data_IF_561251757883
#
_entry.id   IF_561251757883
#
_cell.length_a   1.000
_cell.length_b   1.000
_cell.length_c   1.000
_cell.angle_alpha   90.00
_cell.angle_beta   90.00
_cell.angle_gamma   90.00
#
_symmetry.space_group_name_H-M   'P 1'
#
loop_
_entity.id
_entity.type
_entity.pdbx_description
1 polymer ?
#
# COMPACT_ATOMS: atom_id res chain seq x y z
N UNK A 1 48.83 36.14 -24.74
CA UNK A 1 47.27 34.85 -25.09
C UNK A 1 46.84 34.81 -23.77
N UNK A 2 45.25 34.96 -24.60
CA UNK A 2 44.20 34.93 -24.08
C UNK A 2 43.46 33.18 -23.85
N UNK A 3 43.78 32.96 -22.78
CA UNK A 3 43.52 31.48 -21.97
C UNK A 3 41.99 31.76 -22.26
N UNK A 4 41.59 30.46 -22.61
CA UNK A 4 40.74 29.70 -22.98
C UNK A 4 39.94 28.73 -21.92
N UNK A 5 38.78 29.90 -20.67
CA UNK A 5 39.10 29.53 -19.66
C UNK A 5 38.15 27.56 -19.77
N UNK A 6 37.51 27.71 -21.47
CA UNK A 6 36.67 26.33 -21.32
C UNK A 6 37.33 25.05 -22.14
N UNK A 7 38.73 25.12 -22.04
CA UNK A 7 39.55 24.11 -22.43
C UNK A 7 40.00 23.39 -20.98
N UNK A 8 40.49 23.59 -20.10
CA UNK A 8 40.75 23.29 -18.86
C UNK A 8 39.63 23.08 -17.88
N UNK A 9 38.64 23.30 -18.47
CA UNK A 9 36.87 22.66 -17.88
C UNK A 9 36.55 21.46 -18.50
N UNK A 10 37.01 21.20 -19.83
CA UNK A 10 36.64 20.12 -20.49
C UNK A 10 37.51 19.16 -20.44
N UNK A 11 38.80 19.79 -19.82
CA UNK A 11 40.05 18.35 -19.66
C UNK A 11 39.89 18.19 -18.28
N UNK A 12 39.40 18.62 -17.56
CA UNK A 12 38.93 17.99 -15.86
C UNK A 12 37.79 17.19 -15.84
N UNK A 13 36.73 17.72 -17.18
CA UNK A 13 35.28 16.74 -16.90
C UNK A 13 36.05 15.35 -17.54
N UNK A 14 36.75 15.75 -18.86
CA UNK A 14 37.60 13.89 -19.36
C UNK A 14 38.19 13.55 -18.71
N UNK A 15 38.68 14.06 -17.35
CA UNK A 15 39.96 12.90 -16.77
C UNK A 15 39.21 13.00 -15.38
N UNK A 16 37.97 13.76 -14.81
CA UNK A 16 36.88 13.28 -14.14
C UNK A 16 36.08 11.08 -14.57
N UNK A 17 35.80 11.66 -16.10
CA UNK A 17 34.54 10.76 -16.20
C UNK A 17 35.84 9.62 -17.05
N UNK A 18 37.27 9.78 -17.26
CA UNK A 18 38.40 8.57 -17.34
C UNK A 18 38.49 7.90 -15.99
N UNK A 19 38.51 8.83 -14.76
CA UNK A 19 39.07 7.99 -13.78
C UNK A 19 37.79 7.18 -12.87
N UNK A 20 36.77 7.66 -13.22
CA UNK A 20 35.45 7.08 -13.01
C UNK A 20 35.27 5.50 -13.51
N UNK A 21 35.33 5.94 -14.94
CA UNK A 21 34.93 4.63 -15.61
C UNK A 21 36.88 3.65 -15.62
N UNK A 22 37.78 3.87 -14.91
CA UNK A 22 38.61 3.23 -14.56
C UNK A 22 39.04 2.75 -13.42
N UNK A 23 38.32 3.50 -12.33
CA UNK A 23 37.66 2.89 -11.21
C UNK A 23 36.89 1.99 -10.72
N UNK A 24 35.69 2.19 -11.78
CA UNK A 24 34.70 1.52 -12.00
C UNK A 24 35.60 0.36 -12.44
N UNK A 25 35.73 -0.04 -13.43
CA UNK A 25 36.34 -0.99 -14.28
C UNK A 25 37.28 -2.32 -13.64
N UNK A 26 38.26 -1.32 -12.58
CA UNK A 26 38.75 -2.34 -11.50
C UNK A 26 38.19 -2.98 -10.71
N UNK A 27 37.01 -2.39 -9.94
CA UNK A 27 36.53 -2.80 -8.98
C UNK A 27 35.17 -4.28 -9.19
N UNK A 28 34.98 -3.74 -10.50
CA UNK A 28 33.20 -4.33 -11.00
C UNK A 28 33.47 -5.45 -11.16
N UNK A 29 34.37 -6.23 -12.10
CA UNK A 29 34.45 -7.43 -11.94
C UNK A 29 34.44 -8.74 -10.24
N UNK A 30 35.12 -8.38 -9.55
CA UNK A 30 34.70 -8.84 -8.67
C UNK A 30 33.45 -8.59 -7.86
N UNK A 31 32.95 -7.21 -7.53
CA UNK A 31 31.98 -6.95 -7.17
C UNK A 31 30.07 -7.98 -7.77
N UNK A 32 30.85 -7.84 -9.30
CA UNK A 32 29.57 -8.53 -9.50
C UNK A 32 29.79 -10.11 -9.87
N UNK A 33 31.09 -10.59 -9.30
CA UNK A 33 31.19 -11.99 -9.27
C UNK A 33 30.75 -12.21 -7.98
N UNK A 34 30.61 -11.44 -6.81
CA UNK A 34 30.20 -12.03 -5.43
C UNK A 34 28.69 -11.23 -5.57
N UNK A 35 28.25 -10.87 -6.16
CA UNK A 35 26.95 -10.36 -6.23
C UNK A 35 26.27 -11.93 -7.07
N UNK A 36 26.76 -11.89 -7.33
CA UNK A 36 26.34 -13.34 -8.68
C UNK A 36 26.29 -14.58 -7.83
N UNK A 37 27.09 -14.80 -7.53
CA UNK A 37 27.62 -16.44 -6.30
C UNK A 37 26.33 -16.30 -4.95
N UNK A 38 26.36 -15.00 -4.70
CA UNK A 38 25.26 -14.76 -3.93
C UNK A 38 23.72 -15.11 -4.00
N UNK A 39 23.65 -14.56 -5.45
CA UNK A 39 22.35 -14.92 -6.16
C UNK A 39 22.12 -16.33 -6.34
N UNK A 40 23.14 -16.77 -6.71
CA UNK A 40 22.85 -18.03 -7.06
C UNK A 40 22.28 -19.06 -6.23
N UNK A 41 22.99 -18.78 -4.57
CA UNK A 41 22.65 -19.59 -3.63
C UNK A 41 21.39 -19.00 -3.21
N UNK A 42 21.43 -17.81 -2.95
CA UNK A 42 19.68 -17.15 -3.11
C UNK A 42 18.54 -17.86 -3.74
N UNK A 43 18.61 -18.40 -5.07
CA UNK A 43 18.01 -18.89 -5.89
C UNK A 43 18.04 -20.30 -5.37
N UNK A 44 18.34 -20.70 -5.52
CA UNK A 44 18.80 -22.41 -4.82
C UNK A 44 17.93 -22.19 -3.62
N UNK A 45 18.11 -21.70 -2.74
CA UNK A 45 17.18 -21.88 -1.21
C UNK A 45 15.59 -21.38 -1.38
N UNK A 46 15.28 -20.60 -2.45
CA UNK A 46 13.99 -20.36 -2.76
C UNK A 46 13.42 -21.24 -3.80
N UNK A 47 14.22 -22.22 -3.89
CA UNK A 47 13.26 -23.69 -5.29
C UNK A 47 13.36 -22.59 -6.46
N UNK A 48 14.35 -21.94 -6.46
CA UNK A 48 14.36 -21.20 -7.77
C UNK A 48 14.52 -22.21 -9.54
N UNK A 49 14.69 -23.29 -9.63
CA UNK A 49 15.59 -23.61 -10.60
C UNK A 49 14.94 -23.81 -11.76
N UNK A 50 14.53 -23.24 -13.05
CA UNK A 50 15.97 -23.23 -13.27
C UNK A 50 16.29 -21.63 -13.73
N UNK A 51 16.17 -20.53 -12.70
CA UNK A 51 16.31 -19.24 -12.47
C UNK A 51 17.72 -18.87 -12.86
N UNK A 52 18.06 -17.88 -13.49
CA UNK A 52 19.37 -17.66 -13.65
C UNK A 52 19.64 -16.41 -13.25
N UNK A 53 20.35 -15.22 -12.82
CA UNK A 53 20.27 -13.91 -12.85
C UNK A 53 21.57 -13.32 -13.71
N UNK A 54 21.57 -12.16 -14.60
CA UNK A 54 22.41 -11.71 -15.17
C UNK A 54 22.43 -10.27 -14.61
N UNK A 55 23.80 -9.67 -14.06
CA UNK A 55 24.08 -8.04 -13.09
C UNK A 55 25.09 -7.51 -14.23
N UNK A 56 24.56 -7.76 -16.03
CA UNK A 56 24.87 -6.53 -16.67
C UNK A 56 23.81 -5.96 -17.41
N UNK A 57 23.84 -4.76 -17.89
CA UNK A 57 23.31 -4.00 -19.00
C UNK A 57 23.25 -4.56 -20.32
N UNK A 58 22.33 -4.07 -20.85
CA UNK A 58 22.30 -4.43 -22.74
C UNK A 58 23.37 -4.24 -23.36
N UNK A 59 23.74 -3.25 -22.60
CA UNK A 59 25.01 -3.02 -23.48
C UNK A 59 26.83 -3.49 -22.54
N UNK A 60 26.30 -4.04 -22.19
CA UNK A 60 27.36 -5.09 -21.20
C UNK A 60 28.05 -4.46 -19.98
N UNK A 61 27.71 -3.14 -19.51
CA UNK A 61 28.32 -2.79 -18.46
C UNK A 61 27.67 -3.08 -17.19
N UNK A 62 28.49 -3.17 -15.81
CA UNK A 62 27.67 -4.07 -15.06
C UNK A 62 26.88 -3.19 -14.17
N UNK A 63 26.19 -4.21 -13.16
CA UNK A 63 25.03 -3.04 -12.61
C UNK A 63 24.48 -3.89 -11.52
N UNK A 64 23.83 -2.97 -10.51
CA UNK A 64 23.44 -3.89 -9.46
C UNK A 64 21.79 -4.31 -8.96
N UNK A 65 21.39 -4.04 -10.37
CA UNK A 65 20.28 -4.41 -11.22
C UNK A 65 19.59 -5.88 -11.96
N UNK A 66 19.98 -6.63 -11.38
CA UNK A 66 20.10 -8.13 -11.93
C UNK A 66 18.68 -8.12 -12.76
N UNK A 67 19.24 -8.77 -13.94
CA UNK A 67 18.04 -9.31 -14.59
C UNK A 67 17.62 -11.03 -14.41
N UNK A 68 16.68 -11.46 -14.36
CA UNK A 68 16.04 -12.78 -13.74
C UNK A 68 15.63 -13.27 -15.54
N UNK A 69 15.69 -14.74 -15.59
CA UNK A 69 15.62 -15.39 -16.70
C UNK A 69 15.48 -17.02 -16.49
N UNK A 70 14.39 -17.46 -17.40
CA UNK A 70 14.31 -19.30 -17.17
C UNK A 70 13.42 -19.47 -16.05
N UNK A 71 12.70 -18.17 -15.80
CA UNK A 71 11.24 -18.64 -14.77
C UNK A 71 9.83 -18.67 -15.19
N UNK A 72 9.50 -18.66 -16.84
CA UNK A 72 8.83 -18.56 -17.54
C UNK A 72 7.77 -19.65 -17.31
N UNK A 73 8.14 -20.73 -16.53
CA UNK A 73 7.58 -22.03 -16.81
C UNK A 73 6.82 -21.87 -14.88
N UNK A 74 7.46 -20.99 -14.20
CA UNK A 74 7.18 -21.38 -12.65
C UNK A 74 5.95 -20.18 -12.26
N UNK A 75 5.22 -20.95 -11.16
CA UNK A 75 3.69 -20.09 -10.81
C UNK A 75 4.44 -18.77 -10.18
N UNK A 76 3.64 -17.80 -10.41
CA UNK A 76 3.96 -16.57 -9.63
C UNK A 76 4.36 -16.32 -8.14
N UNK A 77 4.00 -17.31 -7.70
CA UNK A 77 4.45 -17.23 -6.08
C UNK A 77 5.92 -17.82 -6.03
N UNK A 78 6.19 -18.58 -7.04
CA UNK A 78 7.65 -18.85 -7.33
C UNK A 78 8.14 -17.97 -7.85
N UNK A 79 8.05 -17.06 -8.81
CA UNK A 79 8.84 -16.21 -9.22
C UNK A 79 9.27 -14.84 -8.10
N UNK A 80 7.61 -15.10 -7.55
CA UNK A 80 7.75 -13.91 -6.43
C UNK A 80 8.78 -14.37 -5.54
N UNK A 81 8.81 -15.31 -4.70
CA UNK A 81 9.56 -15.64 -3.88
C UNK A 81 11.09 -15.56 -4.33
N UNK A 82 11.45 -15.82 -5.50
CA UNK A 82 12.94 -15.99 -5.81
C UNK A 82 13.29 -14.45 -6.41
N UNK A 83 12.65 -13.77 -6.75
CA UNK A 83 12.82 -12.18 -7.06
C UNK A 83 12.78 -10.97 -5.68
N UNK A 84 12.26 -11.85 -4.55
CA UNK A 84 12.27 -10.91 -2.88
C UNK A 84 13.69 -11.55 -2.69
N UNK A 85 14.14 -13.21 -2.72
CA UNK A 85 15.17 -13.93 -2.31
C UNK A 85 16.37 -12.92 -2.39
N UNK A 86 16.15 -12.61 -3.76
CA UNK A 86 17.45 -11.98 -4.92
C UNK A 86 17.20 -10.23 -3.83
N UNK A 87 16.68 -9.53 -4.37
CA UNK A 87 15.90 -8.37 -3.69
C UNK A 87 16.69 -7.94 -2.49
N UNK A 88 16.52 -9.05 -1.58
CA UNK A 88 16.98 -8.92 0.23
C UNK A 88 18.69 -9.08 0.16
N UNK A 89 19.26 -9.47 -0.64
CA UNK A 89 20.57 -9.44 -1.10
C UNK A 89 21.35 -8.19 -0.63
N UNK A 90 22.08 -7.95 -0.03
CA UNK A 90 23.28 -6.64 0.33
C UNK A 90 23.62 -6.19 -1.21
N UNK A 91 23.46 -4.85 -1.73
CA UNK A 91 24.36 -4.79 -2.54
C UNK A 91 23.38 -4.75 -3.99
N UNK A 92 22.01 -5.50 -3.68
CA UNK A 92 21.04 -5.18 -5.09
C UNK A 92 20.28 -4.35 -5.08
N UNK A 93 20.13 -3.71 -6.21
CA UNK A 93 19.78 -2.39 -6.40
C UNK A 93 18.18 -2.48 -6.39
N UNK A 94 17.60 -3.27 -7.26
CA UNK A 94 16.36 -4.17 -7.74
C UNK A 94 16.14 -4.84 -8.76
N UNK A 95 15.03 -6.55 -9.01
CA UNK A 95 15.54 -7.16 -9.88
C UNK A 95 14.48 -7.06 -10.33
N UNK A 96 14.70 -7.07 -11.90
CA UNK A 96 14.06 -7.32 -13.41
C UNK A 96 13.45 -8.67 -13.63
N UNK A 97 12.68 -9.43 -14.12
CA UNK A 97 12.60 -10.12 -15.23
C UNK A 97 12.88 -9.81 -16.49
N UNK A 98 13.32 -10.78 -17.26
CA UNK A 98 13.72 -10.84 -18.81
C UNK A 98 12.37 -10.78 -19.73
N UNK A 99 11.23 -11.58 -19.37
CA UNK A 99 10.32 -11.40 -19.91
C UNK A 99 9.66 -10.05 -19.54
N UNK A 100 10.30 -9.18 -19.45
CA UNK A 100 9.61 -7.79 -18.79
C UNK A 100 8.43 -7.79 -17.67
N UNK A 101 8.29 -8.34 -17.20
CA UNK A 101 7.60 -8.88 -15.62
C UNK A 101 8.54 -7.61 -14.55
N UNK A 102 8.25 -6.31 -14.69
CA UNK A 102 8.97 -5.57 -13.48
C UNK A 102 8.43 -6.50 -12.34
N UNK A 103 9.66 -6.70 -11.10
CA UNK A 103 8.88 -7.23 -9.94
C UNK A 103 7.90 -7.40 -9.67
N UNK A 104 6.63 -8.12 -10.03
CA UNK A 104 5.48 -8.12 -9.66
C UNK A 104 5.30 -7.72 -8.19
N UNK A 105 4.51 -6.36 -8.07
CA UNK A 105 4.12 -6.16 -6.71
C UNK A 105 3.28 -7.14 -6.35
N UNK A 106 4.37 -8.08 -5.65
CA UNK A 106 3.16 -9.31 -5.34
C UNK A 106 3.63 -9.60 -3.54
N UNK A 107 4.07 -7.79 -2.96
CA UNK A 107 3.12 -7.47 -1.89
C UNK A 107 2.42 -6.19 -2.66
N UNK A 108 1.14 -6.10 -2.80
CA UNK A 108 0.69 -4.83 -2.55
C UNK A 108 2.08 -4.75 -1.30
N UNK A 109 2.77 -3.81 -1.14
CA UNK A 109 3.14 -2.92 -0.41
C UNK A 109 1.24 -2.47 0.22
N UNK A 110 1.62 -3.44 1.56
CA UNK A 110 -0.13 -2.96 2.46
C UNK A 110 -0.06 -1.41 2.15
N UNK A 111 -0.87 -1.11 1.33
CA UNK A 111 -1.42 0.30 1.84
C UNK A 111 -1.39 0.61 3.08
N UNK A 112 -0.49 0.93 3.70
CA UNK A 112 -0.84 0.75 5.13
C UNK A 112 -2.14 2.03 5.43
N UNK A 113 -3.41 0.92 5.88
CA UNK A 113 -4.63 1.57 5.76
C UNK A 113 -4.00 3.24 6.29
N UNK A 114 -4.47 3.35 5.21
CA UNK A 114 -3.91 5.36 4.97
C UNK A 114 -3.81 6.06 6.66
N UNK A 115 -3.04 6.26 7.12
CA UNK A 115 -3.16 6.57 8.12
C UNK A 115 -3.99 6.62 8.99
N UNK A 116 -4.83 7.92 8.53
CA UNK A 116 -6.49 7.66 9.04
C UNK A 116 -6.94 6.57 9.54
N UNK A 117 -6.75 5.64 8.68
CA UNK A 117 -7.78 3.89 9.21
C UNK A 117 -7.49 2.99 10.26
N UNK A 118 -6.23 3.51 10.69
CA UNK A 118 -5.19 3.11 11.60
C UNK A 118 -5.56 3.74 12.72
N UNK A 119 -5.77 5.02 12.38
CA UNK A 119 -6.00 6.09 13.24
C UNK A 119 -7.79 6.28 13.99
N UNK A 120 -8.76 5.65 13.13
CA UNK A 120 -10.26 5.36 12.87
C UNK A 120 -10.36 4.22 13.72
N UNK A 121 -9.58 3.43 13.88
CA UNK A 121 -9.53 1.69 14.37
C UNK A 121 -9.60 1.80 15.94
N UNK A 122 -7.84 2.58 16.40
CA UNK A 122 -7.38 2.53 17.59
C UNK A 122 -8.66 3.75 18.24
N UNK A 123 -9.44 4.57 17.28
CA UNK A 123 -10.18 5.73 18.37
C UNK A 123 -11.65 4.42 18.44
N UNK A 124 -11.84 3.60 17.39
CA UNK A 124 -13.59 2.65 17.91
C UNK A 124 -12.64 1.74 18.49
N UNK A 125 -11.70 0.82 18.93
CA UNK A 125 -10.88 -0.27 19.39
C UNK A 125 -10.95 0.60 21.21
N UNK A 126 -10.74 1.96 21.33
CA UNK A 126 -11.11 2.36 22.65
C UNK A 126 -12.31 3.23 22.79
N UNK A 127 -13.11 3.24 22.10
CA UNK A 127 -14.23 3.85 22.70
C UNK A 127 -15.56 3.26 21.37
N UNK A 128 -16.40 3.10 22.19
CA UNK A 128 -17.75 2.36 21.06
C UNK A 128 -18.68 3.88 20.82
N UNK A 129 -19.23 3.83 19.56
CA UNK A 129 -20.24 4.59 19.10
C UNK A 129 -21.59 3.90 19.61
N UNK A 130 -22.20 4.35 20.53
CA UNK A 130 -23.33 4.21 21.14
C UNK A 130 -24.66 4.83 20.34
N UNK A 131 -25.99 3.78 20.25
CA UNK A 131 -27.27 4.26 20.31
C UNK A 131 -28.28 4.45 20.82
N UNK A 132 -29.48 5.15 21.05
CA UNK A 132 -30.26 5.16 21.71
C UNK A 132 -30.64 3.57 21.71
N UNK A 133 -31.59 3.33 23.12
CA UNK A 133 -32.42 2.04 22.85
C UNK A 133 -33.21 1.52 21.97
N UNK A 134 -32.83 -0.02 20.98
CA UNK A 134 -33.38 -0.16 20.50
C UNK A 134 -33.69 0.56 19.05
N UNK A 135 -32.48 2.14 18.74
CA UNK A 135 -32.50 2.69 17.90
C UNK A 135 -31.80 2.76 17.03
N UNK A 136 -31.80 3.71 15.80
CA UNK A 136 -30.60 4.26 14.94
C UNK A 136 -30.08 5.58 15.24
N UNK A 137 -30.59 6.31 16.41
CA UNK A 137 -30.39 7.86 16.91
C UNK A 137 -28.90 7.27 17.64
N UNK A 138 -27.96 8.35 16.90
CA UNK A 138 -26.55 8.40 17.89
C UNK A 138 -26.75 9.29 19.05
N UNK A 139 -26.06 8.31 19.93
CA UNK A 139 -26.09 8.59 21.26
C UNK A 139 -25.18 10.51 21.61
N UNK A 140 -25.81 11.24 22.20
CA UNK A 140 -25.52 12.26 22.54
C UNK A 140 -23.65 12.42 22.85
N UNK A 141 -23.52 11.53 23.86
CA UNK A 141 -22.33 11.10 24.55
C UNK A 141 -21.20 10.91 23.79
N UNK A 142 -22.19 9.88 22.19
CA UNK A 142 -20.83 9.59 21.16
C UNK A 142 -20.59 11.11 20.21
N UNK A 143 -21.12 12.20 20.22
CA UNK A 143 -21.01 12.62 19.13
C UNK A 143 -19.77 13.31 19.43
N UNK A 144 -18.93 13.29 20.90
CA UNK A 144 -17.41 13.93 20.35
C UNK A 144 -16.79 13.06 19.58
N UNK A 145 -17.01 11.58 20.33
CA UNK A 145 -16.31 10.74 19.11
C UNK A 145 -16.34 10.63 18.04
N UNK A 146 -17.42 10.89 17.28
CA UNK A 146 -17.74 11.35 16.17
C UNK A 146 -17.30 12.62 15.56
N UNK A 147 -16.81 13.41 16.22
CA UNK A 147 -16.09 14.35 16.00
C UNK A 147 -14.49 14.35 15.46
N UNK A 148 -14.02 13.34 16.49
CA UNK A 148 -12.50 12.79 16.36
C UNK A 148 -12.71 11.77 15.30
N UNK A 149 -13.32 10.76 14.99
CA UNK A 149 -13.29 9.82 13.92
C UNK A 149 -13.44 11.00 12.86
N UNK A 150 -14.13 12.40 12.55
CA UNK A 150 -14.23 12.71 11.35
C UNK A 150 -12.95 13.80 11.22
N UNK A 151 -12.16 14.16 12.18
CA UNK A 151 -10.89 14.52 12.26
C UNK A 151 -9.78 13.36 11.40
N UNK A 152 -9.95 12.21 12.40
CA UNK A 152 -9.12 11.07 11.67
C UNK A 152 -9.44 10.68 9.74
N UNK A 153 -10.70 11.06 9.84
CA UNK A 153 -10.75 10.84 8.35
C UNK A 153 -10.28 11.74 7.48
N UNK A 154 -9.98 13.12 8.10
CA UNK A 154 -9.53 13.77 6.79
C UNK A 154 -8.36 13.60 5.71
N UNK A 155 -7.42 13.36 6.61
CA UNK A 155 -5.89 12.58 5.43
C UNK A 155 -6.61 11.34 4.38
N UNK A 156 -7.92 11.07 4.35
CA UNK A 156 -8.43 10.15 3.50
C UNK A 156 -9.83 10.90 2.86
N UNK A 157 -9.78 11.85 2.58
CA UNK A 157 -10.26 12.70 1.45
C UNK A 157 -9.99 12.46 0.37
N UNK A 158 -10.96 11.96 -0.50
CA UNK A 158 -10.78 11.63 -1.79
C UNK A 158 -10.15 9.73 -1.87
N UNK A 159 -10.82 9.21 -0.56
CA UNK A 159 -11.12 7.61 -0.48
C UNK A 159 -12.16 7.52 -0.69
N UNK A 160 -12.52 6.17 -0.91
CA UNK A 160 -14.01 5.10 -0.53
C UNK A 160 -14.05 4.58 0.67
N UNK A 161 -14.39 5.11 1.44
CA UNK A 161 -14.89 4.43 3.25
C UNK A 161 -16.33 3.85 3.31
N UNK A 162 -16.17 2.49 3.18
CA UNK A 162 -17.69 1.31 4.05
C UNK A 162 -17.48 1.81 5.18
N UNK A 163 -18.79 2.04 5.91
CA UNK A 163 -19.34 1.85 7.26
C UNK A 163 -20.30 1.00 7.54
N UNK A 164 -19.82 -0.30 7.90
CA UNK A 164 -20.43 -1.72 8.27
C UNK A 164 -21.17 -1.21 9.68
N UNK A 165 -22.22 -1.43 10.02
CA UNK A 165 -23.37 -1.84 10.62
C UNK A 165 -23.60 -2.82 10.73
N UNK A 166 -22.96 -3.53 12.34
CA UNK A 166 -23.44 -4.83 13.30
C UNK A 166 -23.94 -4.83 14.35
N UNK A 167 -25.23 -5.87 14.41
CA UNK A 167 -25.66 -6.13 15.54
C UNK A 167 -25.61 -7.62 16.42
N UNK A 168 -25.92 -7.53 17.50
CA UNK A 168 -25.84 -9.00 18.11
C UNK A 168 -26.66 -10.33 17.78
N UNK A 169 -26.78 -11.27 17.76
CA UNK A 169 -27.69 -12.31 17.24
C UNK A 169 -29.03 -12.75 18.24
N UNK A 170 -29.59 -11.05 18.99
CA UNK A 170 -30.81 -11.03 19.44
C UNK A 170 -31.39 -10.65 18.39
N UNK A 171 -33.11 -11.21 18.15
CA UNK A 171 -33.65 -10.87 17.81
C UNK A 171 -34.08 -11.54 16.13
N UNK A 172 -34.82 -11.28 15.47
CA UNK A 172 -34.60 -11.51 14.03
C UNK A 172 -33.84 -11.02 12.99
N UNK A 173 -32.92 -11.77 11.97
CA UNK A 173 -32.15 -11.59 11.22
C UNK A 173 -32.78 -10.67 10.65
N UNK A 174 -33.80 -10.17 9.95
CA UNK A 174 -34.22 -9.25 8.91
C UNK A 174 -34.58 -8.00 9.77
N UNK A 175 -34.77 -8.00 11.10
CA UNK A 175 -34.57 -6.68 12.01
C UNK A 175 -33.25 -6.27 12.28
N UNK A 176 -32.16 -7.34 12.67
CA UNK A 176 -30.89 -7.15 12.89
C UNK A 176 -29.81 -6.55 11.39
N UNK A 177 -30.69 -6.81 10.20
CA UNK A 177 -30.10 -6.23 9.15
C UNK A 177 -30.42 -5.02 8.94
N UNK A 178 -31.73 -4.71 9.01
CA UNK A 178 -32.80 -3.24 9.11
C UNK A 178 -32.13 -2.18 9.76
N UNK A 179 -31.69 -2.48 11.32
CA UNK A 179 -31.16 -1.93 12.29
C UNK A 179 -29.82 -1.68 11.75
N UNK A 180 -28.80 -2.60 11.58
CA UNK A 180 -27.40 -2.47 11.29
C UNK A 180 -27.22 -1.20 10.05
N UNK A 181 -28.15 -1.68 8.99
CA UNK A 181 -28.36 -0.99 8.04
C UNK A 181 -28.76 0.81 8.15
N UNK A 182 -29.98 1.08 8.95
CA UNK A 182 -30.14 2.23 9.51
C UNK A 182 -29.07 3.03 10.26
N UNK A 183 -28.31 2.37 11.73
CA UNK A 183 -27.09 3.07 12.04
C UNK A 183 -26.26 3.49 11.16
N UNK A 184 -25.84 2.29 10.29
CA UNK A 184 -24.54 2.85 9.10
C UNK A 184 -24.62 4.37 8.65
N UNK A 185 -26.37 4.17 8.09
CA UNK A 185 -26.49 5.66 7.64
C UNK A 185 -26.68 6.14 8.41
N UNK A 186 -26.95 6.74 9.66
CA UNK A 186 -27.11 7.87 10.66
C UNK A 186 -25.83 8.15 10.88
N UNK A 187 -24.41 7.12 10.60
CA UNK A 187 -23.24 7.42 11.05
C UNK A 187 -22.75 8.14 9.55
N UNK A 188 -23.10 8.02 8.76
CA UNK A 188 -22.68 8.42 7.33
C UNK A 188 -23.21 10.17 7.02
N UNK A 189 -24.77 9.97 7.52
CA UNK A 189 -25.49 11.27 7.71
C UNK A 189 -24.54 11.95 8.83
N UNK A 190 -24.35 12.05 10.11
CA UNK A 190 -23.24 12.48 10.73
C UNK A 190 -22.08 13.11 10.59
N UNK A 191 -21.23 12.16 9.51
CA UNK A 191 -20.08 12.79 9.44
C UNK A 191 -19.70 13.21 8.42
N UNK A 192 -21.02 13.37 7.19
CA UNK A 192 -21.46 14.29 6.28
C UNK A 192 -21.88 15.70 6.95
N UNK A 193 -22.14 16.02 7.79
CA UNK A 193 -22.74 16.90 8.48
C UNK A 193 -21.13 17.68 9.55
N UNK A 194 -20.14 17.01 9.37
CA UNK A 194 -18.92 16.95 9.84
C UNK A 194 -17.50 17.26 8.75
N UNK A 195 -18.32 17.68 7.40
CA UNK A 195 -17.82 18.41 6.43
C UNK A 195 -16.50 16.91 5.67
N UNK A 196 -17.23 15.60 5.60
CA UNK A 196 -16.54 14.61 5.24
C UNK A 196 -17.61 14.08 4.13
N UNK A 197 -17.27 14.28 2.46
CA UNK A 197 -17.89 14.35 1.22
C UNK A 197 -18.86 13.07 1.16
N UNK A 198 -20.02 13.15 0.91
CA UNK A 198 -20.79 11.85 1.10
C UNK A 198 -20.54 11.08 -0.26
N UNK A 199 -20.15 11.13 -1.06
CA UNK A 199 -19.34 10.22 -2.09
C UNK A 199 -18.49 9.22 -2.14
N UNK A 200 -17.64 10.08 -1.16
CA UNK A 200 -16.63 8.84 -0.29
C UNK A 200 -17.13 8.28 0.84
N UNK A 201 -18.50 8.34 1.13
CA UNK A 201 -19.16 7.28 1.89
C UNK A 201 -20.02 6.22 1.89
N UNK A 202 -20.04 4.75 1.60
CA UNK A 202 -20.55 3.73 2.00
C UNK A 202 -21.19 3.26 2.95
N UNK A 203 -22.36 3.06 3.09
CA UNK A 203 -23.19 2.64 4.36
C UNK A 203 -23.80 1.23 3.99
N UNK A 204 -23.72 -0.01 4.79
CA UNK A 204 -24.35 -1.12 4.69
C UNK A 204 -24.14 -1.64 6.46
N UNK A 205 -25.15 -2.70 5.81
CA UNK A 205 -25.54 -3.05 6.79
C UNK A 205 -25.44 -4.84 7.24
N UNK A 206 -25.11 -5.63 7.96
CA UNK A 206 -24.83 -7.17 7.70
C UNK A 206 -25.36 -8.02 9.09
N UNK A 207 -26.34 -7.42 9.31
CA UNK A 207 -27.08 -7.46 10.79
C UNK A 207 -26.12 -8.28 11.78
N UNK A 208 -26.32 -9.60 12.18
CA UNK A 208 -25.77 -10.63 12.95
C UNK A 208 -24.36 -11.52 12.78
N UNK A 209 -24.37 -11.49 11.03
CA UNK A 209 -23.75 -12.29 10.32
C UNK A 209 -22.43 -12.38 10.69
N UNK A 210 -21.59 -11.38 10.88
CA UNK A 210 -20.11 -11.59 11.11
C UNK A 210 -19.73 -10.94 13.13
N UNK A 211 -20.04 -12.16 14.17
CA UNK A 211 -20.27 -11.74 15.21
C UNK A 211 -18.24 -11.60 15.21
N UNK A 212 -17.60 -10.72 16.39
CA UNK A 212 -16.69 -10.80 16.88
C UNK A 212 -15.79 -11.95 16.91
N UNK A 213 -15.00 -12.63 16.74
CA UNK A 213 -14.28 -14.03 16.36
C UNK A 213 -13.68 -14.52 18.29
N UNK A 214 -13.75 -15.11 18.46
CA UNK A 214 -13.77 -15.48 19.92
C UNK A 214 -15.20 -15.09 20.79
N UNK A 215 -15.97 -14.03 20.31
CA UNK A 215 -17.52 -13.98 21.57
C UNK A 215 -18.27 -14.25 21.41
N UNK A 216 -19.47 -14.49 21.95
CA UNK A 216 -20.48 -15.49 21.53
C UNK A 216 -21.32 -14.59 20.16
N UNK A 217 -22.47 -14.76 19.75
CA UNK A 217 -22.83 -13.94 18.87
C UNK A 217 -24.25 -13.52 19.39
N UNK A 218 -24.61 -13.50 20.72
CA UNK A 218 -25.35 -12.25 21.17
C UNK A 218 -24.21 -11.49 22.10
N UNK A 219 -23.56 -11.60 22.21
CA UNK A 219 -22.45 -10.89 23.03
C UNK A 219 -22.30 -9.22 22.55
N UNK A 220 -23.13 -8.27 23.21
CA UNK A 220 -23.06 -6.82 23.24
C UNK A 220 -21.84 -6.44 22.54
N UNK A 221 -20.69 -6.76 22.32
CA UNK A 221 -19.63 -6.07 21.74
C UNK A 221 -19.73 -5.60 20.67
N UNK A 222 -20.67 -6.97 19.84
CA UNK A 222 -21.30 -7.35 18.21
C UNK A 222 -22.22 -5.82 18.08
N UNK A 223 -22.55 -5.23 19.15
CA UNK A 223 -23.24 -3.94 18.32
C UNK A 223 -22.24 -2.55 18.33
N UNK A 224 -21.59 -2.84 16.94
CA UNK A 224 -20.35 -2.22 16.84
C UNK A 224 -20.56 -1.26 15.27
N UNK A 225 -19.83 -0.11 15.21
CA UNK A 225 -19.49 0.14 13.56
C UNK A 225 -18.36 -0.10 13.26
N UNK A 226 -18.24 -0.24 11.97
CA UNK A 226 -16.78 -0.56 11.63
C UNK A 226 -16.42 0.33 10.17
N UNK A 227 -15.50 1.01 9.80
CA UNK A 227 -15.00 1.77 8.95
C UNK A 227 -13.92 1.38 8.32
N UNK A 228 -13.97 0.85 6.77
CA UNK A 228 -12.77 0.58 6.13
C UNK A 228 -12.38 1.40 4.56
N UNK A 229 -11.30 1.30 4.26
CA UNK A 229 -11.09 1.97 3.28
C UNK A 229 -11.20 0.95 2.02
N UNK A 230 -12.33 1.09 1.32
CA UNK A 230 -12.95 0.05 -0.18
C UNK A 230 -12.08 0.38 -1.30
N UNK A 231 -11.95 1.21 -1.64
CA UNK A 231 -10.98 2.45 -2.56
C UNK A 231 -10.11 3.61 -2.59
N UNK A 232 -8.97 3.75 -2.61
CA UNK A 232 -8.24 5.11 -3.04
C UNK A 232 -8.68 5.37 -4.75
N UNK A 233 -9.48 6.38 -4.61
CA UNK A 233 -9.48 6.89 -6.06
C UNK A 233 -8.46 7.99 -6.10
N UNK A 234 -7.68 7.54 -7.22
CA UNK A 234 -6.50 8.92 -7.59
C UNK A 234 -7.38 10.07 -7.88
N UNK A 235 -6.53 11.44 -6.99
CA UNK A 235 -7.54 12.64 -7.58
C UNK A 235 -6.98 12.99 -8.60
N UNK A 236 -8.19 12.89 -9.63
CA UNK A 236 -7.94 13.45 -11.03
C UNK A 236 -7.84 14.91 -10.29
N UNK A 237 -6.97 15.85 -10.54
CA UNK A 237 -6.48 16.98 -11.29
C UNK A 237 -7.83 17.77 -11.32
N UNK A 238 -8.53 18.17 -10.91
CA UNK A 238 -9.38 19.26 -12.07
C UNK A 238 -8.46 20.31 -13.08
N UNK A 239 -8.83 20.27 -14.36
CA UNK A 239 -8.06 20.77 -15.49
C UNK A 239 -8.16 22.46 -15.48
N UNK A 240 -8.28 22.87 -13.92
CA UNK A 240 -7.81 24.53 -13.84
C UNK A 240 -6.19 24.40 -13.20
N UNK A 241 -5.86 23.30 -12.90
CA UNK A 241 -4.30 23.64 -12.16
C UNK A 241 -3.71 23.39 -13.80
N UNK A 242 -3.97 23.37 -14.35
CA UNK A 242 -2.77 23.13 -15.86
C UNK A 242 -2.65 24.59 -16.99
N UNK A 243 -1.70 26.05 -16.34
CA UNK A 243 -1.59 26.58 -16.98
C UNK A 243 -1.58 26.85 -18.55
N UNK A 244 -2.59 27.09 -19.58
CA UNK A 244 -2.78 26.73 -20.78
C UNK A 244 -1.38 27.47 -21.65
N UNK A 245 -1.26 26.74 -22.52
CA UNK A 245 0.15 26.77 -23.55
C UNK A 245 0.08 28.63 -24.06
N UNK A 246 1.53 28.95 -23.34
CA UNK A 246 2.02 29.78 -23.98
C UNK A 246 2.42 29.69 -25.04
#
# INVERSE_FOLDING_TARGET
>A
MSVRPQLPIIAGALVAGATGLFGGAASDEEFVARLSDATEAAIAEADGAPVTARFSTGLGWPTRHPTLSGGENLDETRRDRVAKAVAALPGVGGVDWSDGTIQAQGGLVPVSPMHCQDDVNALLEARTIRFEESSSVVDAASQPLLDEVAAALNPCLGAKIAITGHTDASGSEEANLDLSRARATAIRRALVQRGIPAEGLRAEGVGSSTPIDGLSPQDPANRRIEFSVIATQPLQPTPVDTPGPR
#
